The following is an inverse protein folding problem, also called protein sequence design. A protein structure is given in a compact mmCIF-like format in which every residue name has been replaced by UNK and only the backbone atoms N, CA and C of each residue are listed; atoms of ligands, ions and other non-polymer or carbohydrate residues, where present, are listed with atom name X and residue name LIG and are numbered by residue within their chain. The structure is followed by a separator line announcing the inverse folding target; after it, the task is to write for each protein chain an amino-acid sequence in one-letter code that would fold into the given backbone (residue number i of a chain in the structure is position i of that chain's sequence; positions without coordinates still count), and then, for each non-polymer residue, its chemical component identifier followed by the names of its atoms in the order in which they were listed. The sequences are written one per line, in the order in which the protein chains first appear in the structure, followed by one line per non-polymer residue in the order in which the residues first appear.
data_IF_585484921906
#
_entry.id   IF_585484921906
#
_cell.length_a   1.000
_cell.length_b   1.000
_cell.length_c   1.000
_cell.angle_alpha   90.00
_cell.angle_beta   90.00
_cell.angle_gamma   90.00
#
_symmetry.space_group_name_H-M   'P 1'
#
loop_
_entity.id
_entity.type
_entity.pdbx_description
1 polymer ?
#
# COMPACT_ATOMS: atom_id res chain seq x y z
N UNK A 1 -16.65 -14.87 12.47
CA UNK A 1 -16.24 -13.91 11.69
C UNK A 1 -14.70 -13.61 12.28
N UNK A 2 -13.56 -13.53 11.63
CA UNK A 2 -11.86 -13.29 11.95
C UNK A 2 -12.41 -12.14 12.81
N UNK A 3 -11.90 -11.61 13.98
CA UNK A 3 -11.53 -10.36 14.22
C UNK A 3 -10.47 -9.97 14.15
N UNK A 4 -10.56 -8.86 13.08
CA UNK A 4 -9.16 -7.78 12.79
C UNK A 4 -9.50 -6.24 13.01
N UNK A 5 -8.49 -5.78 13.26
CA UNK A 5 -7.64 -4.57 13.97
C UNK A 5 -6.76 -4.05 12.69
N UNK A 6 -7.63 -2.63 12.57
CA UNK A 6 -6.26 -1.84 11.50
C UNK A 6 -5.99 -0.96 12.63
N UNK A 7 -4.28 -0.74 11.62
CA UNK A 7 -3.08 -0.46 12.77
C UNK A 7 -2.81 0.81 11.59
N UNK A 8 -3.32 1.97 11.75
CA UNK A 8 -3.10 3.30 11.78
C UNK A 8 -4.74 3.82 10.68
N UNK A 9 -4.92 4.99 10.89
CA UNK A 9 -6.61 5.45 10.86
C UNK A 9 -6.13 6.75 9.55
N UNK A 10 -5.03 6.77 8.38
CA UNK A 10 -5.15 7.04 7.56
C UNK A 10 -6.34 6.61 6.13
N UNK A 11 -6.04 7.35 5.08
CA UNK A 11 -6.87 7.05 4.13
C UNK A 11 -7.13 5.45 3.35
N UNK A 12 -6.08 4.76 3.99
CA UNK A 12 -5.37 3.42 3.73
C UNK A 12 -6.30 2.55 4.84
N UNK A 13 -5.89 2.92 5.81
CA UNK A 13 -6.58 2.18 7.28
C UNK A 13 -8.38 2.67 6.86
N UNK A 14 -8.68 3.82 6.89
CA UNK A 14 -10.47 3.51 6.25
C UNK A 14 -10.45 3.36 5.47
N UNK A 15 -9.84 2.73 4.42
CA UNK A 15 -10.96 2.27 3.41
C UNK A 15 -10.83 0.60 3.79
N UNK A 16 -10.01 0.11 4.32
CA UNK A 16 -9.70 -1.35 4.93
C UNK A 16 -10.70 -1.29 5.91
N UNK A 17 -11.14 -0.65 6.44
CA UNK A 17 -12.19 -0.86 7.32
C UNK A 17 -14.05 -1.04 7.04
N UNK A 18 -13.87 0.29 5.71
CA UNK A 18 -15.15 0.03 5.26
C UNK A 18 -15.02 -1.35 4.48
N UNK A 19 -13.87 -2.06 4.35
CA UNK A 19 -14.02 -3.19 3.31
C UNK A 19 -14.31 -4.40 3.84
N UNK A 20 -13.91 -4.02 5.23
CA UNK A 20 -14.05 -5.48 6.56
C UNK A 20 -15.45 -5.49 6.70
N UNK A 21 -16.24 -4.20 6.99
CA UNK A 21 -17.40 -3.87 7.40
C UNK A 21 -18.50 -4.58 6.11
N UNK A 22 -17.97 -4.77 4.57
CA UNK A 22 -18.71 -5.03 3.41
C UNK A 22 -18.32 -6.83 3.42
N UNK A 23 -17.13 -7.08 4.43
CA UNK A 23 -16.35 -8.96 4.19
C UNK A 23 -17.94 -9.75 4.85
N UNK A 24 -17.78 -11.10 4.03
CA UNK A 24 -18.27 -12.00 5.04
C UNK A 24 -17.52 -13.32 6.26
N UNK A 25 -16.54 -12.47 5.93
CA UNK A 25 -15.73 -13.77 7.12
C UNK A 25 -15.09 -12.97 7.83
N UNK A 26 -15.08 -12.03 8.32
CA UNK A 26 -13.59 -10.60 8.94
C UNK A 26 -15.04 -10.01 9.55
N UNK A 27 -14.85 -9.48 10.67
CA UNK A 27 -15.43 -8.47 11.70
C UNK A 27 -13.92 -7.73 12.00
N UNK A 28 -14.49 -5.54 12.18
CA UNK A 28 -13.93 -4.75 12.52
C UNK A 28 -13.49 -4.71 14.34
N UNK A 29 -12.68 -5.35 15.03
CA UNK A 29 -12.50 -4.85 16.20
C UNK A 29 -12.20 -3.59 16.95
N UNK A 30 -11.62 -3.09 16.08
CA UNK A 30 -11.25 -1.34 16.52
C UNK A 30 -9.64 -0.89 15.74
N UNK A 31 -9.28 0.04 16.06
CA UNK A 31 -8.29 1.19 15.56
C UNK A 31 -7.07 0.76 16.33
N UNK A 32 -6.33 1.21 15.76
CA UNK A 32 -4.63 1.59 16.73
C UNK A 32 -4.29 2.72 15.90
N UNK A 33 -3.81 3.50 16.91
CA UNK A 33 -3.24 5.00 16.49
C UNK A 33 -3.07 5.98 17.63
N UNK A 34 -1.89 6.69 17.09
CA UNK A 34 -1.10 7.72 18.17
C UNK A 34 -1.84 8.18 19.12
N UNK A 35 -3.03 8.95 18.46
CA UNK A 35 -4.27 9.32 19.77
C UNK A 35 -5.32 8.69 19.75
N UNK A 36 -5.98 7.90 20.77
CA UNK A 36 -6.62 7.02 20.98
C UNK A 36 -8.08 7.39 20.73
N UNK A 37 -8.46 8.96 19.45
CA UNK A 37 -9.76 9.13 19.59
C UNK A 37 -11.00 8.47 18.47
N UNK A 38 -11.68 8.76 18.31
CA UNK A 38 -12.89 8.20 17.21
C UNK A 38 -12.81 8.54 16.18
N UNK A 39 -12.51 8.08 15.14
CA UNK A 39 -12.57 8.25 13.60
C UNK A 39 -13.96 8.38 13.30
N UNK A 40 -14.22 9.35 12.27
CA UNK A 40 -15.36 10.05 11.58
C UNK A 40 -16.34 8.70 10.74
N UNK A 41 -17.00 8.30 10.90
CA UNK A 41 -17.65 7.19 10.20
C UNK A 41 -17.82 5.65 11.33
N UNK A 42 -16.72 6.05 12.34
CA UNK A 42 -16.30 4.45 12.65
C UNK A 42 -16.71 4.76 14.44
N UNK A 43 -17.56 5.91 14.69
CA UNK A 43 -17.48 6.00 15.98
C UNK A 43 -18.13 5.02 17.00
N UNK A 44 -18.63 4.03 16.77
CA UNK A 44 -18.72 2.82 17.47
C UNK A 44 -17.62 1.84 17.92
N UNK A 45 -16.66 2.56 17.19
CA UNK A 45 -15.47 1.17 16.76
C UNK A 45 -14.65 1.87 17.96
N UNK A 46 -13.62 1.02 18.93
CA UNK A 46 -12.85 1.16 20.08
C UNK A 46 -11.63 1.89 18.88
N UNK A 47 -10.42 3.24 19.68
CA UNK A 47 -9.70 3.16 19.36
C UNK A 47 -8.44 3.11 20.38
N UNK A 48 -7.48 2.89 19.81
CA UNK A 48 -6.49 2.39 21.23
C UNK A 48 -4.70 3.16 20.86
N UNK A 49 -4.21 2.80 21.69
CA UNK A 49 -2.95 3.11 21.17
C UNK A 49 -2.09 2.30 20.99
N UNK A 50 -2.58 1.01 21.63
CA UNK A 50 -1.62 -0.42 21.43
C UNK A 50 -3.28 -1.43 21.18
N UNK A 51 -2.58 -2.18 20.10
CA UNK A 51 -3.34 -3.24 19.68
C UNK A 51 -3.89 -4.02 21.24
N UNK A 52 -3.11 -4.19 22.49
CA UNK A 52 -3.49 -5.04 23.56
C UNK A 52 -4.27 -4.18 24.43
N UNK A 53 -4.40 -2.94 23.83
CA UNK A 53 -5.49 -1.86 24.75
C UNK A 53 -6.89 -2.18 24.23
N UNK A 54 -6.85 -2.54 23.04
CA UNK A 54 -8.20 -3.29 22.58
C UNK A 54 -8.82 -3.77 23.41
N UNK A 55 -10.25 -3.66 23.61
CA UNK A 55 -11.47 -4.41 24.41
C UNK A 55 -11.77 -5.80 23.97
N UNK A 56 -11.29 -6.21 22.85
CA UNK A 56 -10.85 -7.70 22.17
C UNK A 56 -9.87 -7.74 21.27
N UNK A 57 -8.89 -9.13 21.32
CA UNK A 57 -8.09 -9.34 20.99
C UNK A 57 -8.13 -10.19 19.88
N UNK A 58 -7.42 -8.63 18.22
CA UNK A 58 -7.71 -9.64 17.41
C UNK A 58 -7.00 -10.80 17.07
N UNK A 59 -7.99 -11.30 16.26
CA UNK A 59 -6.88 -12.91 15.44
C UNK A 59 -5.67 -12.07 14.37
N UNK A 60 -6.41 -10.46 13.86
CA UNK A 60 -5.41 -10.52 12.69
C UNK A 60 -5.48 -8.90 12.68
N UNK A 61 -4.38 -8.48 11.91
CA UNK A 61 -4.44 -6.85 11.90
C UNK A 61 -3.49 -6.61 10.37
N UNK A 62 -4.70 -5.40 10.09
CA UNK A 62 -3.78 -4.78 8.84
C UNK A 62 -3.11 -3.59 9.42
N UNK A 63 -1.92 -3.39 8.54
CA UNK A 63 -1.12 -2.59 8.75
C UNK A 63 -0.65 -1.79 7.54
N UNK A 64 -1.16 -0.22 8.11
CA UNK A 64 -1.39 1.05 6.92
C UNK A 64 -0.93 2.36 7.22
N UNK A 65 0.43 2.15 8.26
CA UNK A 65 1.49 3.35 8.65
C UNK A 65 2.27 3.30 7.71
N UNK A 66 2.75 4.39 7.91
CA UNK A 66 4.88 4.38 6.61
C UNK A 66 5.39 3.74 7.18
N UNK A 67 5.82 3.09 6.04
CA UNK A 67 6.29 1.67 5.55
C UNK A 67 8.38 1.68 6.69
N UNK A 68 8.57 2.93 6.93
CA UNK A 68 9.55 2.77 8.19
C UNK A 68 9.15 2.41 9.48
N UNK A 69 8.05 2.24 9.87
CA UNK A 69 7.46 1.53 11.19
C UNK A 69 6.85 0.17 11.11
N UNK A 70 6.41 -0.02 9.72
CA UNK A 70 5.73 -1.57 9.29
C UNK A 70 6.29 -2.90 10.18
N UNK A 71 7.84 -3.18 9.88
CA UNK A 71 8.11 -4.23 10.30
C UNK A 71 8.11 -4.22 11.83
N UNK A 72 8.71 -3.22 12.77
CA UNK A 72 8.99 -3.16 14.21
C UNK A 72 7.30 -3.44 14.44
N UNK A 73 6.56 -3.02 14.05
CA UNK A 73 4.65 -3.34 14.39
C UNK A 73 4.83 -4.71 14.13
N UNK A 74 4.92 -5.23 13.06
CA UNK A 74 4.51 -6.20 12.68
C UNK A 74 5.35 -7.57 13.61
N UNK A 75 6.55 -7.74 13.82
CA UNK A 75 7.38 -8.59 14.13
C UNK A 75 6.41 -8.34 16.08
N UNK A 76 6.26 -7.48 16.35
CA UNK A 76 5.81 -7.54 17.70
C UNK A 76 4.07 -7.98 17.65
N UNK A 77 3.06 -7.73 16.71
CA UNK A 77 2.30 -8.81 16.08
C UNK A 77 1.95 -10.24 15.87
N UNK A 78 3.47 -10.53 15.27
CA UNK A 78 3.61 -11.59 15.56
C UNK A 78 3.94 -12.86 16.47
N UNK A 79 5.27 -11.91 17.50
CA UNK A 79 5.07 -12.01 18.49
C UNK A 79 4.51 -13.10 19.65
N UNK A 80 3.03 -12.67 19.34
CA UNK A 80 1.52 -12.69 19.71
C UNK A 80 0.73 -13.25 19.25
N UNK A 81 1.14 -13.37 18.33
CA UNK A 81 0.00 -14.83 17.66
C UNK A 81 -1.07 -14.21 16.94
N UNK A 82 -0.35 -13.07 16.34
CA UNK A 82 -1.61 -12.10 15.43
C UNK A 82 -1.27 -12.27 13.77
N UNK A 83 -2.19 -12.99 12.99
CA UNK A 83 -1.79 -12.69 12.15
C UNK A 83 -1.41 -11.44 10.67
N UNK A 84 -1.03 -10.90 10.12
CA UNK A 84 -0.89 -9.43 9.45
C UNK A 84 -1.00 -9.62 7.84
N UNK A 85 -1.59 -8.47 7.74
CA UNK A 85 -1.54 -7.67 6.23
C UNK A 85 -1.03 -6.67 6.20
N UNK A 86 0.04 -6.27 5.10
CA UNK A 86 0.80 -4.15 5.32
C UNK A 86 0.48 -4.18 4.28
N UNK A 87 0.87 -2.57 3.69
CA UNK A 87 1.29 -2.15 2.96
C UNK A 87 2.56 -1.54 2.50
N UNK A 88 3.49 -2.12 2.86
CA UNK A 88 4.85 -1.81 2.73
C UNK A 88 5.20 -1.54 1.59
N UNK A 89 5.91 -0.16 0.89
CA UNK A 89 5.71 0.21 -0.03
C UNK A 89 7.48 0.46 -0.62
N UNK A 90 8.53 0.05 -0.01
CA UNK A 90 9.76 -0.18 -0.23
C UNK A 90 10.54 -1.46 -0.85
N UNK A 91 10.08 -1.44 -2.17
CA UNK A 91 10.25 -2.63 -3.05
C UNK A 91 11.89 -3.44 -2.87
N UNK A 92 13.02 -2.90 -2.39
CA UNK A 92 14.26 -3.18 -2.61
C UNK A 92 14.12 -3.67 -1.64
N UNK A 93 13.56 -3.33 -0.34
CA UNK A 93 13.64 -4.11 1.53
C UNK A 93 12.78 -5.58 1.38
N UNK A 94 11.74 -5.58 0.71
CA UNK A 94 10.88 -6.65 0.85
C UNK A 94 11.26 -7.83 0.78
N UNK A 95 12.65 -8.75 -0.13
CA UNK A 95 12.67 -9.63 0.27
C UNK A 95 13.32 -10.01 1.19
N UNK A 96 14.36 -9.22 2.00
CA UNK A 96 15.22 -9.05 3.40
C UNK A 96 14.00 -8.96 4.16
N UNK A 97 13.19 -8.00 4.11
CA UNK A 97 12.11 -8.10 5.41
C UNK A 97 11.04 -9.51 5.34
N UNK A 98 10.73 -9.91 4.12
CA UNK A 98 10.16 -11.32 3.95
C UNK A 98 11.06 -12.12 4.85
N UNK A 99 12.69 -12.65 4.69
CA UNK A 99 13.33 -13.40 5.58
C UNK A 99 13.27 -13.52 6.94
N UNK A 100 13.18 -12.46 7.34
CA UNK A 100 13.39 -12.26 8.83
C UNK A 100 12.00 -12.37 9.28
N UNK A 101 10.68 -11.81 8.72
CA UNK A 101 9.68 -12.36 9.62
C UNK A 101 9.42 -13.44 9.31
N UNK A 102 9.58 -13.90 8.17
CA UNK A 102 9.38 -15.39 7.96
C UNK A 102 9.48 -16.83 8.61
N UNK A 103 10.97 -15.86 9.14
CA UNK A 103 11.36 -17.08 11.16
C UNK A 103 10.47 -17.04 11.55
N UNK A 104 10.30 -15.35 11.89
CA UNK A 104 9.50 -14.88 13.40
C UNK A 104 8.26 -15.97 13.19
N UNK A 105 7.46 -15.69 12.12
CA UNK A 105 5.97 -16.25 11.87
C UNK A 105 5.60 -17.62 12.08
N UNK A 106 7.15 -18.30 11.69
CA UNK A 106 6.94 -19.87 11.57
C UNK A 106 7.23 -20.66 13.32
N UNK A 107 8.28 -19.58 14.10
CA UNK A 107 8.35 -19.92 15.16
C UNK A 107 7.01 -19.29 15.66
N UNK A 108 6.17 -18.53 15.77
CA UNK A 108 5.08 -18.21 16.56
C UNK A 108 3.62 -18.60 15.97
N UNK A 109 3.77 -19.86 14.79
CA UNK A 109 2.74 -20.48 14.53
C UNK A 109 1.94 -19.20 13.41
N UNK A 110 2.26 -18.35 13.05
CA UNK A 110 1.03 -17.29 12.66
C UNK A 110 1.64 -17.17 10.81
N UNK A 111 0.72 -16.77 10.05
CA UNK A 111 1.49 -16.29 8.62
C UNK A 111 1.17 -14.57 8.83
N UNK A 112 2.39 -13.94 8.03
CA UNK A 112 2.09 -12.68 6.93
C UNK A 112 2.09 -12.61 5.77
N UNK A 113 1.31 -11.11 5.01
CA UNK A 113 1.21 -11.10 3.88
C UNK A 113 1.74 -9.91 4.02
N UNK A 114 3.18 -9.79 3.19
CA UNK A 114 4.19 -8.37 3.37
C UNK A 114 3.97 -7.69 2.02
N UNK A 115 3.70 -6.57 1.99
CA UNK A 115 3.42 -5.95 0.63
C UNK A 115 2.33 -5.80 -0.30
N UNK A 116 0.97 -5.77 0.35
CA UNK A 116 -0.04 -6.01 -0.09
C UNK A 116 -0.98 -4.86 -0.17
N UNK A 117 -0.20 -4.38 -1.19
CA UNK A 117 -0.86 -2.90 -2.10
C UNK A 117 -1.56 -2.88 -3.28
N UNK A 118 -1.93 -2.40 -3.66
CA UNK A 118 -1.81 -2.41 -5.30
C UNK A 118 -0.50 -2.60 -6.28
N UNK A 119 0.80 -1.72 -5.52
CA UNK A 119 1.79 -1.24 -6.10
C UNK A 119 3.01 -1.75 -4.85
N UNK A 120 3.83 -2.40 -4.26
CA UNK A 120 3.74 -3.58 -4.99
C UNK A 120 2.80 -4.61 -4.22
N UNK A 121 1.94 -5.65 -4.75
CA UNK A 121 0.63 -6.62 -4.44
C UNK A 121 0.11 -7.10 -5.65
N UNK A 122 -1.09 -6.59 -5.98
CA UNK A 122 -1.57 -6.69 -7.03
C UNK A 122 -0.99 -6.50 -8.58
N UNK A 123 -0.26 -5.44 -9.06
CA UNK A 123 0.31 -5.35 -9.65
C UNK A 123 1.34 -7.05 -10.02
N UNK A 124 2.02 -6.76 -8.97
CA UNK A 124 3.14 -8.29 -8.84
C UNK A 124 2.73 -9.52 -8.77
N UNK A 125 1.48 -9.74 -8.64
CA UNK A 125 0.44 -11.16 -9.00
C UNK A 125 0.42 -10.87 -10.96
N UNK A 126 -0.35 -9.64 -11.16
CA UNK A 126 -0.63 -9.69 -12.87
C UNK A 126 1.40 -9.62 -13.88
N UNK A 127 2.28 -8.98 -13.03
CA UNK A 127 3.56 -9.25 -13.59
C UNK A 127 3.83 -10.29 -13.46
N UNK A 128 3.27 -11.15 -12.30
CA UNK A 128 4.48 -12.65 -12.40
C UNK A 128 3.48 -13.57 -13.49
N UNK A 129 2.42 -13.56 -13.77
CA UNK A 129 1.30 -13.92 -14.31
C UNK A 129 1.29 -13.73 -15.94
N UNK A 130 1.72 -12.57 -16.31
CA UNK A 130 2.32 -11.88 -17.49
C UNK A 130 3.38 -12.61 -17.84
N UNK A 131 4.62 -12.60 -17.09
CA UNK A 131 5.95 -13.10 -17.50
C UNK A 131 5.85 -14.45 -17.66
N UNK A 132 5.24 -15.62 -16.91
CA UNK A 132 4.59 -16.86 -17.14
C UNK A 132 4.12 -17.17 -18.51
N UNK A 133 3.14 -16.02 -19.05
CA UNK A 133 2.88 -16.48 -20.78
C UNK A 133 3.19 -16.16 -21.39
N UNK A 134 4.45 -15.13 -21.04
CA UNK A 134 5.30 -14.66 -22.20
C UNK A 134 7.06 -14.42 -21.66
N UNK A 135 7.56 -15.79 -21.45
CA UNK A 135 9.04 -16.02 -20.37
C UNK A 135 10.10 -15.37 -21.11
N UNK A 136 9.94 -14.89 -22.29
CA UNK A 136 11.03 -14.29 -22.98
C UNK A 136 10.76 -12.79 -22.95
N UNK A 137 9.13 -12.37 -22.85
CA UNK A 137 9.49 -11.17 -23.34
C UNK A 137 9.46 -9.88 -22.16
N UNK A 138 9.41 -8.57 -22.42
CA UNK A 138 9.98 -7.28 -21.61
C UNK A 138 8.83 -7.41 -21.94
N UNK A 139 8.76 -6.82 -19.95
CA UNK A 139 7.71 -6.49 -19.22
C UNK A 139 8.01 -5.01 -19.24
N UNK A 140 6.90 -3.94 -18.83
CA UNK A 140 6.76 -2.58 -18.52
C UNK A 140 5.90 -2.18 -18.00
N UNK A 141 5.93 -1.70 -16.81
CA UNK A 141 4.99 -0.73 -15.80
C UNK A 141 4.91 0.69 -16.12
N UNK A 142 4.31 1.61 -17.11
CA UNK A 142 4.43 2.61 -16.92
C UNK A 142 2.92 2.89 -15.92
N UNK A 143 3.43 4.02 -14.80
CA UNK A 143 2.70 4.45 -13.86
C UNK A 143 2.05 5.67 -14.34
N UNK A 144 0.98 6.12 -13.61
CA UNK A 144 0.64 6.97 -14.39
C UNK A 144 -0.70 7.45 -15.14
N UNK A 145 -1.14 8.56 -15.89
CA UNK A 145 -1.25 9.46 -15.25
C UNK A 145 -1.53 9.59 -13.68
N UNK A 146 -1.22 9.97 -12.88
CA UNK A 146 -2.20 10.73 -11.70
C UNK A 146 -1.28 10.64 -10.08
N UNK A 147 -1.96 10.67 -9.12
CA UNK A 147 -1.00 11.46 -7.68
C UNK A 147 -0.68 9.93 -7.19
N UNK A 148 0.88 10.28 -6.93
CA UNK A 148 1.14 9.35 -5.93
C UNK A 148 1.24 9.63 -4.64
N UNK A 149 0.58 8.75 -3.79
CA UNK A 149 0.76 8.93 -2.44
C UNK A 149 1.68 9.20 -1.73
N UNK A 150 3.21 8.29 -1.58
CA UNK A 150 4.20 8.34 -1.01
C UNK A 150 4.79 9.28 -1.11
N UNK A 151 5.02 9.71 -2.36
CA UNK A 151 5.75 10.62 -2.67
C UNK A 151 5.05 12.35 -2.81
N UNK A 152 3.45 12.27 -2.43
CA UNK A 152 3.28 13.27 -2.00
C UNK A 152 3.63 13.52 -0.59
N UNK A 153 3.25 12.39 0.11
CA UNK A 153 3.70 12.31 1.44
C UNK A 153 5.32 12.82 1.98
N UNK A 154 6.33 12.49 1.40
CA UNK A 154 7.70 13.02 1.08
C UNK A 154 8.09 14.40 0.83
N UNK A 155 7.44 14.45 -0.08
CA UNK A 155 7.17 16.28 -0.35
C UNK A 155 6.73 17.08 0.35
N UNK A 156 5.63 16.68 1.00
CA UNK A 156 5.15 17.35 2.63
C UNK A 156 5.75 17.17 3.68
N UNK A 157 6.75 16.21 4.03
CA UNK A 157 7.86 16.45 5.05
C UNK A 157 8.75 17.11 4.57
N UNK A 158 9.21 17.67 3.93
CA UNK A 158 10.16 18.77 3.63
C UNK A 158 9.93 20.32 4.46
N UNK A 159 10.94 20.94 5.31
CA UNK A 159 11.02 22.06 5.91
C UNK A 159 10.37 23.32 4.71
N UNK A 160 9.26 24.11 5.50
CA UNK A 160 8.41 25.22 4.37
C UNK A 160 7.68 24.74 3.93
N UNK A 161 7.17 23.12 3.96
CA UNK A 161 6.49 23.02 2.61
C UNK A 161 4.94 22.82 3.88
N UNK A 162 3.82 23.78 3.05
CA UNK A 162 2.86 23.67 4.31
C UNK A 162 1.72 22.41 3.20
N UNK A 163 1.81 22.23 2.39
CA UNK A 163 1.03 20.80 1.57
C UNK A 163 1.74 20.71 0.32
N UNK A 164 1.64 19.65 -0.28
CA UNK A 164 2.38 19.24 -1.58
C UNK A 164 1.57 18.22 -2.30
N UNK A 165 1.42 18.06 -3.41
CA UNK A 165 0.89 16.72 -4.46
C UNK A 165 2.18 16.45 -5.68
N UNK A 166 2.06 15.37 -5.07
CA UNK A 166 3.22 14.49 -7.01
C UNK A 166 2.54 13.65 -7.59
N UNK A 167 2.28 14.39 -8.58
CA UNK A 167 2.18 13.65 -9.98
C UNK A 167 2.62 13.08 -10.78
N UNK A 168 2.15 11.55 -11.22
CA UNK A 168 2.94 10.95 -12.24
C UNK A 168 2.77 10.61 -13.19
N UNK A 169 3.20 10.93 -14.43
CA UNK A 169 3.46 10.69 -15.50
C UNK A 169 3.88 10.10 -16.92
N UNK A 170 3.31 8.40 -17.33
CA UNK A 170 3.95 7.82 -18.20
C UNK A 170 4.88 8.67 -19.32
N UNK A 171 5.99 8.20 -19.66
CA UNK A 171 6.87 8.27 -20.75
C UNK A 171 6.86 7.04 -21.44
N UNK A 172 6.39 5.76 -21.30
CA UNK A 172 6.83 5.14 -22.06
C UNK A 172 7.60 4.00 -21.62
N UNK A 173 7.92 2.43 -21.76
CA UNK A 173 8.73 1.80 -21.68
C UNK A 173 9.33 1.52 -20.37
N UNK A 174 8.43 1.38 -19.09
CA UNK A 174 8.73 1.79 -17.71
C UNK A 174 8.94 3.46 -17.39
N UNK A 175 9.53 3.91 -18.13
CA UNK A 175 9.71 5.30 -17.59
C UNK A 175 8.71 6.15 -17.36
N UNK A 176 9.32 7.36 -16.23
CA UNK A 176 7.82 8.22 -15.50
C UNK A 176 8.34 9.67 -15.10
N UNK A 177 7.81 10.63 -15.09
CA UNK A 177 8.56 11.77 -14.95
C UNK A 177 7.16 12.23 -13.79
N UNK A 178 7.79 13.02 -12.92
CA UNK A 178 7.11 13.77 -11.48
C UNK A 178 6.77 14.94 -11.97
N UNK A 179 5.73 15.71 -11.65
CA UNK A 179 5.25 16.90 -11.29
C UNK A 179 4.98 17.21 -10.11
N UNK A 180 5.19 17.90 -9.06
CA UNK A 180 5.09 18.40 -8.00
C UNK A 180 4.66 19.75 -7.61
N UNK A 181 3.59 19.92 -7.13
CA UNK A 181 2.96 20.85 -7.21
C UNK A 181 3.05 20.90 -5.81
N UNK A 182 3.27 22.35 -5.25
CA UNK A 182 4.21 22.63 -3.74
C UNK A 182 3.35 23.68 -3.40
N UNK A 183 2.63 24.20 -2.44
CA UNK A 183 2.23 25.32 -1.13
C UNK A 183 3.27 25.51 -0.58
N UNK A 184 3.78 26.57 -0.36
CA UNK A 184 4.63 26.86 1.09
C UNK A 184 4.09 27.78 1.90
N UNK A 185 4.87 27.46 3.10
CA UNK A 185 4.70 28.54 4.14
C UNK A 185 5.14 30.20 3.76
N UNK A 186 5.16 30.88 4.74
CA UNK A 186 4.94 32.24 4.42
C UNK A 186 6.38 32.70 4.65
N UNK A 187 7.13 33.48 3.67
CA UNK A 187 8.36 33.98 3.66
C UNK A 187 9.42 32.68 3.68
N UNK A 188 9.31 31.50 2.77
CA UNK A 188 10.25 30.41 2.53
C UNK A 188 10.80 30.62 1.45
N UNK A 189 12.18 30.06 1.37
CA UNK A 189 13.33 30.35 0.17
C UNK A 189 12.19 28.91 -0.79
N UNK A 190 11.46 29.45 -1.95
CA UNK A 190 11.75 28.55 -3.06
C UNK A 190 12.39 27.48 -3.68
N UNK A 191 13.92 28.39 -3.36
CA UNK A 191 14.89 27.81 -4.38
C UNK A 191 15.26 26.79 -3.46
N UNK A 192 15.73 26.79 -2.07
CA UNK A 192 15.19 25.79 -1.19
C UNK A 192 14.88 24.74 -0.69
N UNK A 193 13.61 25.34 -1.21
CA UNK A 193 12.49 23.69 -1.01
C UNK A 193 12.54 23.07 -1.96
N UNK A 194 12.76 23.96 -3.37
CA UNK A 194 12.93 22.90 -4.36
C UNK A 194 14.32 22.15 -4.62
N UNK A 195 15.49 22.79 -4.22
CA UNK A 195 16.66 21.53 -4.25
C UNK A 195 16.62 20.63 -3.23
N UNK A 196 15.37 20.86 -2.19
CA UNK A 196 15.99 19.79 -0.70
C UNK A 196 14.98 18.62 -1.07
N UNK A 197 13.62 19.12 -1.79
CA UNK A 197 12.32 17.85 -2.93
C UNK A 197 13.51 17.31 -3.97
N UNK A 198 14.54 17.95 -4.68
CA UNK A 198 15.06 17.06 -6.06
C UNK A 198 16.00 16.40 -5.03
N UNK A 199 16.71 16.41 -4.08
CA UNK A 199 17.73 15.57 -3.31
C UNK A 199 17.29 14.90 -2.70
N UNK A 200 16.16 14.72 -2.03
CA UNK A 200 15.31 13.38 -1.91
C UNK A 200 14.95 12.09 -2.31
N UNK A 201 15.71 11.06 -1.48
CA UNK A 201 16.03 9.77 -1.72
C UNK A 201 14.62 9.15 -2.46
N UNK A 202 13.27 9.84 -2.22
CA UNK A 202 11.82 9.45 -3.51
C UNK A 202 11.92 10.38 -4.68
N UNK A 203 13.27 11.10 -5.41
CA UNK A 203 12.70 12.14 -6.03
C UNK A 203 14.20 11.68 -6.78
N UNK A 204 14.90 11.64 -6.06
CA UNK A 204 16.49 11.41 -7.11
C UNK A 204 17.18 10.50 -8.21
N UNK A 205 15.72 9.58 -8.39
CA UNK A 205 15.93 8.73 -9.09
C UNK A 205 15.33 9.08 -10.61
N UNK A 206 14.12 10.44 -10.50
CA UNK A 206 12.73 10.32 -11.33
C UNK A 206 13.32 11.55 -11.73
N UNK A 207 12.68 11.80 -13.23
CA UNK A 207 12.67 13.59 -14.05
C UNK A 207 11.41 13.83 -13.32
N UNK A 208 12.11 14.93 -12.01
CA UNK A 208 11.16 15.50 -12.10
C UNK A 208 11.08 17.54 -11.90
N UNK A 209 9.86 17.83 -11.84
CA UNK A 209 9.92 19.33 -12.22
C UNK A 209 9.08 19.29 -10.84
N UNK A 210 9.12 20.53 -9.95
CA UNK A 210 8.43 21.20 -8.63
C UNK A 210 7.85 22.78 -9.12
N UNK A 211 6.66 22.53 -8.93
CA UNK A 211 5.48 23.96 -9.17
C UNK A 211 4.96 24.40 -8.35
N UNK A 212 5.51 25.53 -7.65
CA UNK A 212 4.84 26.00 -6.83
C UNK A 212 3.30 27.01 -6.81
N UNK A 213 2.82 26.37 -6.18
CA UNK A 213 1.01 26.81 -6.27
C UNK A 213 0.54 27.40 -4.63
N UNK A 214 -0.50 27.93 -5.05
CA UNK A 214 -1.10 28.62 -3.78
C UNK A 214 -1.95 27.65 -3.15
N UNK A 215 -2.59 27.02 -4.05
CA UNK A 215 -4.09 25.97 -3.71
C UNK A 215 -3.52 24.22 -4.62
N UNK A 216 -3.24 23.56 -4.15
CA UNK A 216 -3.35 22.06 -3.87
C UNK A 216 -4.68 21.46 -4.47
N UNK A 217 -5.70 21.59 -3.69
CA UNK A 217 -6.85 20.90 -3.72
C UNK A 217 -7.33 20.61 -5.48
N UNK A 218 -7.16 21.41 -6.12
CA UNK A 218 -7.41 20.88 -8.00
C UNK A 218 -6.84 19.37 -7.85
N UNK A 219 -5.60 19.05 -7.47
CA UNK A 219 -4.96 18.15 -7.17
C UNK A 219 -5.42 16.69 -6.53
N UNK A 220 -6.25 16.61 -5.45
CA UNK A 220 -6.36 15.82 -4.73
C UNK A 220 -7.06 14.54 -5.20
N UNK A 221 -8.18 14.77 -6.09
CA UNK A 221 -8.88 14.25 -6.91
C UNK A 221 -8.25 13.18 -8.27
N UNK A 222 -7.01 13.47 -8.04
CA UNK A 222 -6.55 12.88 -9.45
C UNK A 222 -6.13 11.14 -9.52
N UNK A 223 -7.34 10.35 -9.76
CA UNK A 223 -6.81 9.08 -10.10
C UNK A 223 -5.67 8.71 -10.41
N UNK A 224 -5.47 7.51 -9.72
CA UNK A 224 -4.27 6.81 -10.45
C UNK A 224 -4.18 5.39 -11.45
N UNK A 225 -3.67 6.24 -12.56
CA UNK A 225 -3.63 5.12 -14.12
C UNK A 225 -2.02 3.97 -13.79
N UNK A 226 -2.54 2.61 -14.50
CA UNK A 226 -1.14 2.11 -14.67
C UNK A 226 -1.84 1.49 -15.97
N UNK A 227 -0.55 1.18 -16.76
CA UNK A 227 -0.62 0.50 -17.60
C UNK A 227 1.08 -0.64 -17.65
N UNK A 228 0.23 -1.93 -17.22
CA UNK A 228 1.42 -2.99 -17.65
C UNK A 228 1.39 -3.39 -18.67
N UNK A 229 2.66 -3.93 -19.55
CA UNK A 229 2.59 -4.12 -21.12
C UNK A 229 3.83 -5.23 -21.31
N UNK A 230 3.41 -6.68 -21.43
CA UNK A 230 4.40 -7.52 -21.63
C UNK A 230 4.64 -7.65 -23.46
N UNK A 231 5.82 -7.44 -23.88
CA UNK A 231 6.17 -7.71 -25.16
C UNK A 231 6.88 -8.42 -25.59
N UNK A 232 6.13 -9.38 -26.40
CA UNK A 232 7.20 -10.75 -27.32
C UNK A 232 7.15 -10.90 -28.82
N UNK A 233 8.45 -10.47 -29.83
CA UNK A 233 8.20 -10.41 -30.62
C UNK A 233 6.89 -10.00 -31.54
N UNK A 234 5.89 -10.77 -32.24
CA UNK A 234 4.70 -9.65 -32.59
C UNK A 234 3.35 -10.10 -31.64
N UNK A 235 3.51 -10.35 -30.62
CA UNK A 235 2.51 -10.40 -29.59
C UNK A 235 2.75 -9.25 -28.33
N UNK A 236 1.19 -9.25 -28.14
CA UNK A 236 1.41 -7.82 -26.52
C UNK A 236 0.32 -8.23 -25.92
N UNK A 237 0.64 -8.32 -24.65
CA UNK A 237 -0.30 -8.93 -23.10
C UNK A 237 -0.42 -7.26 -22.71
N UNK A 238 -1.48 -6.07 -22.22
CA UNK A 238 -2.11 -5.53 -21.93
C UNK A 238 -2.90 -5.66 -20.88
N UNK A 239 -2.52 -5.13 -19.49
CA UNK A 239 -3.14 -4.79 -18.46
C UNK A 239 -3.27 -3.61 -17.62
N UNK A 240 -4.27 -2.88 -17.78
CA UNK A 240 -4.78 -1.31 -17.83
C UNK A 240 -5.94 -1.21 -16.21
N UNK A 241 -5.31 -0.18 -15.35
CA UNK A 241 -5.77 0.05 -14.23
C UNK A 241 -6.09 1.86 -13.91
N UNK A 242 -7.57 2.48 -13.91
CA UNK A 242 -7.54 3.49 -13.02
C UNK A 242 -8.07 3.60 -12.06
N UNK A 243 -7.48 3.67 -11.00
CA UNK A 243 -7.56 3.47 -9.13
C UNK A 243 -8.01 4.62 -8.64
N UNK A 244 -8.64 4.55 -7.74
CA UNK A 244 -8.85 5.43 -6.35
C UNK A 244 -7.43 4.39 -5.81
N UNK A 245 -6.65 4.63 -5.10
CA UNK A 245 -5.80 3.98 -4.73
C UNK A 245 -5.99 3.92 -2.74
N UNK A 246 -6.39 5.19 -2.49
CA UNK A 246 -6.84 4.09 -0.56
C UNK A 246 -7.98 2.90 -1.01
N UNK A 247 -8.81 2.99 -1.64
CA UNK A 247 -10.15 2.13 -2.20
C UNK A 247 -9.10 1.05 -2.29
N UNK A 248 -8.51 1.16 -3.46
CA UNK A 248 -7.89 -0.69 -4.26
C UNK A 248 -6.91 -1.04 -2.85
N UNK A 249 -5.84 -0.16 -2.59
CA UNK A 249 -5.20 -0.54 -1.57
C UNK A 249 -5.92 -1.32 -0.24
N UNK A 250 -6.99 -0.44 0.26
CA UNK A 250 -7.97 -0.67 1.46
C UNK A 250 -8.41 -2.39 1.32
N UNK A 251 -9.39 -2.76 -0.02
CA UNK A 251 -9.93 -4.02 -0.92
C UNK A 251 -8.23 -5.07 -1.04
N UNK A 252 -7.54 -4.71 -1.59
CA UNK A 252 -6.21 -5.83 -1.23
C UNK A 252 -5.41 -6.07 -0.03
N UNK A 253 -5.39 -5.46 0.86
CA UNK A 253 -5.29 -5.64 2.51
C UNK A 253 -6.08 -6.26 2.82
N UNK A 254 -7.83 -6.45 3.24
CA UNK A 254 -8.70 -7.29 3.35
C UNK A 254 -8.30 -8.79 2.58
N UNK A 255 -8.09 -8.90 1.63
CA UNK A 255 -8.17 -9.61 0.64
C UNK A 255 -6.55 -10.46 1.07
N UNK A 256 -5.69 -9.81 1.20
CA UNK A 256 -4.07 -10.54 1.58
C UNK A 256 -4.49 -11.40 2.93
N UNK A 257 -5.46 -9.93 4.22
CA UNK A 257 -5.49 -10.71 5.23
C UNK A 257 -6.85 -11.88 5.39
N UNK A 258 -7.32 -12.13 4.70
CA UNK A 258 -8.11 -13.74 3.99
C UNK A 258 -7.05 -14.52 3.74
N UNK A 259 -6.44 -13.98 2.64
CA UNK A 259 -5.17 -15.18 2.28
C UNK A 259 -4.13 -15.69 3.56
N UNK A 260 -3.83 -14.86 4.02
CA UNK A 260 -2.70 -15.07 5.89
C UNK A 260 -3.58 -15.65 6.05
N UNK A 261 -5.22 -16.35 6.68
CA UNK A 261 -5.53 -16.94 7.77
C UNK A 261 -5.45 -18.47 6.79
N UNK A 262 -5.16 -18.53 5.42
CA UNK A 262 -5.18 -19.70 4.84
C UNK A 262 -4.08 -20.23 4.70
N UNK A 263 -2.62 -19.77 4.58
CA UNK A 263 -1.29 -20.03 4.44
C UNK A 263 -0.38 -20.67 6.29
N UNK A 264 0.57 -21.78 5.40
CA UNK A 264 1.03 -21.98 6.60
C UNK A 264 1.94 -21.08 7.18
N UNK A 265 2.33 -21.08 8.36
CA UNK A 265 3.22 -20.15 9.15
C UNK A 265 4.65 -19.82 8.63
N UNK A 266 4.52 -18.58 8.20
CA UNK A 266 5.52 -17.75 7.60
C UNK A 266 5.74 -15.85 6.75
N UNK A 267 6.12 -15.87 5.92
CA UNK A 267 5.80 -14.63 5.61
C UNK A 267 5.73 -14.96 4.24
N UNK A 268 4.78 -14.13 3.26
CA UNK A 268 4.47 -14.04 1.66
C UNK A 268 4.74 -13.32 1.24
N UNK A 269 4.84 -12.61 -0.21
CA UNK A 269 4.41 -11.79 -0.94
C UNK A 269 3.19 -12.46 -1.79
N UNK A 270 2.27 -11.45 -2.27
CA UNK A 270 0.91 -11.82 -3.10
C UNK A 270 1.14 -12.59 -4.16
N UNK A 271 2.11 -12.56 -5.27
CA UNK A 271 2.76 -13.48 -6.25
C UNK A 271 3.00 -15.18 -5.68
N UNK A 272 3.31 -14.98 -4.04
CA UNK A 272 3.48 -16.45 -3.90
C UNK A 272 2.17 -17.04 -3.39
N UNK A 273 0.99 -16.93 -3.43
CA UNK A 273 0.00 -17.39 -2.97
C UNK A 273 -1.28 -17.36 -4.10
N UNK A 274 -2.10 -18.67 -3.82
CA UNK A 274 -2.57 -19.15 -4.65
C UNK A 274 -3.84 -17.85 -5.20
N UNK A 275 -4.46 -17.62 -6.05
CA UNK A 275 -5.35 -16.12 -6.20
C UNK A 275 -6.79 -16.69 -5.88
N UNK A 276 -7.35 -17.52 -5.76
CA UNK A 276 -8.35 -18.28 -5.44
C UNK A 276 -8.36 -17.94 -4.13
N UNK A 277 -7.30 -18.12 -2.79
CA UNK A 277 -7.00 -17.45 -1.06
C UNK A 277 -7.57 -16.27 -1.17
N UNK A 278 -6.99 -15.11 -2.25
CA UNK A 278 -7.70 -13.77 -1.74
C UNK A 278 -9.29 -13.30 -2.04
N UNK A 279 -9.99 -14.08 -2.53
CA UNK A 279 -11.33 -14.06 -2.94
C UNK A 279 -12.90 -14.83 -1.95
N UNK A 280 -13.62 -14.08 -1.44
CA UNK A 280 -14.21 -14.49 -0.33
C UNK A 280 -15.54 -14.73 -0.96
N UNK A 281 -15.67 -15.07 -2.20
CA UNK A 281 -16.56 -16.51 -3.26
C UNK A 281 -16.57 -16.85 -3.58
N UNK A 282 -17.53 -17.87 -4.34
CA UNK A 282 -17.42 -19.07 -5.03
C UNK A 282 -16.29 -18.77 -6.28
N UNK A 283 -14.91 -19.20 -6.60
CA UNK A 283 -14.21 -18.68 -7.42
C UNK A 283 -14.43 -19.70 -8.39
N UNK A 284 -15.15 -20.94 -8.83
CA UNK A 284 -15.74 -21.45 -9.69
C UNK A 284 -16.59 -21.10 -10.68
N UNK A 285 -17.13 -19.95 -10.22
CA UNK A 285 -17.74 -18.48 -11.31
C UNK A 285 -16.76 -17.86 -12.03
N UNK A 286 -15.91 -17.46 -11.32
CA UNK A 286 -15.01 -16.84 -12.00
C UNK A 286 -13.71 -18.17 -13.31
N UNK A 287 -14.68 -19.22 -13.84
CA UNK A 287 -14.39 -19.70 -14.72
C UNK A 287 -15.06 -20.30 -15.56
#
# INVERSE_FOLDING_TARGET
MKKIAIIGAGNVGVAAAKAIMESRDMELCGFVRRKAESILGFENFPAAKSVFDLPEKPEGAIITVPSRFVESIEKKLLENGIYTADCFDIHEELPEMRKRLGVLAKEENVSCVIGAGWDPGLDSVIRTLMSAAFPKGKIYTNFGPGMSMGHSAAARFIEGVSNAVSITLPLGNGKHAREIYVATEENVDKHAVEHAILSDKYFEHDRCSVKFVKDISPFFNTKHGVLIENVFENQKMNFSMEIDNPTLTGNILVSAMRAAFLQKPGAYLMPEIPPCSFFDGNFEKLV
#
